data_IF_584487317300
#
_entry.id   IF_584487317300
#
_cell.length_a   1.000
_cell.length_b   1.000
_cell.length_c   1.000
_cell.angle_alpha   90.00
_cell.angle_beta   90.00
_cell.angle_gamma   90.00
#
_symmetry.space_group_name_H-M   'P 1'
#
loop_
_entity.id
_entity.type
_entity.pdbx_description
1 polymer ?
#
# COMPACT_ATOMS: atom_id res chain seq x y z
N UNK A 1 -7.87 -0.48 -11.46
CA UNK A 1 -6.82 -0.64 -10.95
C UNK A 1 -5.61 -1.24 -11.32
N UNK A 2 -4.46 -0.91 -10.82
CA UNK A 2 -2.78 -1.80 -11.63
C UNK A 2 -2.58 -2.17 -10.47
N UNK A 3 -1.64 -3.00 -10.69
CA UNK A 3 -0.47 -3.37 -10.02
C UNK A 3 0.45 -4.27 -10.45
N UNK A 4 1.62 -2.83 -9.87
CA UNK A 4 2.90 -3.55 -10.62
C UNK A 4 3.73 -4.77 -10.24
N UNK A 5 4.60 -5.04 -11.11
CA UNK A 5 5.47 -6.43 -11.07
C UNK A 5 5.43 -6.05 -9.53
N UNK A 6 6.48 -5.37 -9.20
CA UNK A 6 6.94 -5.44 -7.68
C UNK A 6 6.18 -5.51 -6.87
N UNK A 7 4.98 -4.74 -6.94
CA UNK A 7 3.86 -5.11 -6.18
C UNK A 7 3.09 -6.08 -6.17
N UNK A 8 2.85 -6.82 -7.26
CA UNK A 8 2.72 -8.85 -6.78
C UNK A 8 3.81 -9.61 -6.25
N UNK A 9 4.79 -9.22 -6.56
CA UNK A 9 5.75 -10.06 -5.96
C UNK A 9 6.13 -9.78 -4.50
N UNK A 10 5.89 -8.71 -3.79
CA UNK A 10 5.71 -8.11 -2.48
C UNK A 10 4.43 -9.02 -2.16
N UNK A 11 3.28 -8.60 -2.37
CA UNK A 11 2.13 -9.31 -2.07
C UNK A 11 2.67 -10.72 -1.89
N UNK A 12 2.59 -11.70 -3.10
CA UNK A 12 3.15 -12.83 -2.57
C UNK A 12 4.69 -13.03 -1.96
N UNK A 13 5.36 -12.47 -1.47
CA UNK A 13 6.06 -12.88 -0.06
C UNK A 13 5.28 -12.21 1.29
N UNK A 14 4.73 -11.42 1.09
CA UNK A 14 3.78 -11.20 2.54
C UNK A 14 2.68 -12.19 2.47
N UNK A 15 1.94 -12.71 1.42
CA UNK A 15 0.72 -14.11 1.97
C UNK A 15 1.42 -14.91 2.20
N UNK A 16 2.83 -15.44 2.13
CA UNK A 16 3.47 -16.62 2.57
C UNK A 16 4.34 -16.43 3.54
N UNK A 17 4.68 -15.42 4.57
CA UNK A 17 5.17 -15.02 5.56
C UNK A 17 4.32 -15.15 7.01
N UNK A 18 2.97 -15.49 6.32
CA UNK A 18 1.71 -16.01 7.78
C UNK A 18 1.99 -14.90 9.06
N UNK A 19 2.54 -13.60 9.06
CA UNK A 19 2.49 -13.04 9.76
C UNK A 19 1.68 -11.72 9.31
N UNK A 20 0.64 -11.70 8.50
CA UNK A 20 -0.39 -10.58 8.27
C UNK A 20 -1.37 -11.39 7.30
N UNK A 21 -2.65 -11.24 7.80
CA UNK A 21 -3.81 -11.38 7.05
C UNK A 21 -3.79 -10.70 5.82
N UNK A 22 -4.48 -11.40 5.22
CA UNK A 22 -4.52 -11.08 3.42
C UNK A 22 -5.86 -10.22 3.33
N UNK A 23 -7.08 -10.27 4.35
CA UNK A 23 -7.81 -9.42 4.95
C UNK A 23 -7.92 -8.02 4.86
N UNK A 24 -6.90 -7.69 5.71
CA UNK A 24 -6.26 -6.19 6.10
C UNK A 24 -6.09 -5.45 4.56
N UNK A 25 -5.42 -6.22 4.41
CA UNK A 25 -5.01 -5.75 2.92
C UNK A 25 -5.86 -5.12 1.81
N UNK A 26 -6.56 -6.22 1.76
CA UNK A 26 -7.79 -6.46 0.91
C UNK A 26 -8.74 -4.87 0.98
N UNK A 27 -9.08 -4.94 2.36
CA UNK A 27 -9.86 -4.03 2.44
C UNK A 27 -9.43 -2.88 2.54
N UNK A 28 -7.81 -2.49 2.46
CA UNK A 28 -7.28 -0.88 2.36
C UNK A 28 -7.31 -0.77 0.73
N UNK A 29 -7.23 -1.75 -0.22
CA UNK A 29 -6.91 -1.24 -1.36
C UNK A 29 -8.46 -1.39 -1.37
N UNK A 30 -9.56 -1.78 -1.38
CA UNK A 30 -11.31 -1.43 -1.86
C UNK A 30 -11.39 -0.14 -1.63
N UNK A 31 -11.12 0.24 0.39
CA UNK A 31 -11.37 1.52 0.35
C UNK A 31 -10.50 2.47 -0.52
N UNK A 32 -9.04 2.22 -1.04
CA UNK A 32 -8.50 3.25 -2.09
C UNK A 32 -9.00 2.66 -3.26
N UNK A 33 -9.28 2.00 -3.74
CA UNK A 33 -10.49 1.52 -5.42
C UNK A 33 -11.70 2.97 -5.41
N UNK A 34 -12.70 2.91 -4.25
CA UNK A 34 -13.71 3.63 -3.98
C UNK A 34 -13.32 4.30 -3.45
N UNK A 35 -12.13 5.38 -3.82
CA UNK A 35 -12.05 6.77 -3.06
C UNK A 35 -12.29 7.11 -1.61
N UNK A 36 -12.67 6.08 -0.42
CA UNK A 36 -13.10 6.44 0.41
C UNK A 36 -12.01 7.27 1.19
N UNK A 37 -12.13 7.85 2.21
CA UNK A 37 -10.74 8.21 2.95
C UNK A 37 -10.48 7.10 4.29
N UNK A 38 -9.14 6.80 4.00
CA UNK A 38 -8.94 5.77 4.99
C UNK A 38 -8.70 6.06 6.55
N UNK A 39 -9.33 5.10 7.57
CA UNK A 39 -9.00 5.58 8.83
C UNK A 39 -7.83 6.22 9.25
N UNK A 40 -7.56 7.24 10.12
CA UNK A 40 -6.17 7.68 10.69
C UNK A 40 -5.28 7.02 11.25
N UNK A 41 -5.64 5.47 11.80
CA UNK A 41 -4.74 4.30 12.13
C UNK A 41 -3.62 3.99 11.00
N UNK A 42 -4.07 3.99 9.20
CA UNK A 42 -3.71 4.13 8.61
C UNK A 42 -2.66 5.10 8.08
N UNK A 43 -2.83 6.04 8.83
CA UNK A 43 -1.66 7.73 8.47
C UNK A 43 -1.41 7.22 6.83
N UNK A 44 -2.39 7.90 6.28
CA UNK A 44 -2.19 7.60 4.89
C UNK A 44 -1.28 9.35 4.74
N UNK A 45 -0.14 9.40 4.03
CA UNK A 45 0.26 10.44 3.41
C UNK A 45 1.11 10.53 2.26
N UNK A 46 1.59 11.71 1.68
CA UNK A 46 2.01 11.58 0.87
C UNK A 46 3.48 11.19 0.81
N UNK A 47 4.50 10.73 0.13
CA UNK A 47 6.19 10.47 0.35
C UNK A 47 6.72 11.58 -0.33
N UNK A 48 8.08 11.43 0.62
CA UNK A 48 9.12 12.82 -0.19
C UNK A 48 10.22 12.34 -0.32
N UNK A 49 10.98 13.08 -1.28
CA UNK A 49 12.54 12.50 -1.87
C UNK A 49 12.21 11.58 -3.23
N UNK A 50 13.05 10.45 -3.61
CA UNK A 50 12.74 9.47 -4.11
C UNK A 50 11.78 8.83 -4.33
N UNK A 51 10.53 8.63 -3.81
CA UNK A 51 9.23 8.71 -3.44
C UNK A 51 8.06 9.78 -3.66
N UNK A 52 8.53 11.04 -3.45
CA UNK A 52 7.38 12.06 -4.36
C UNK A 52 6.92 12.16 -5.49
N UNK A 53 5.52 12.16 -5.33
CA UNK A 53 4.38 11.81 -6.32
C UNK A 53 3.67 10.11 -5.87
N UNK A 54 3.81 9.62 -4.86
CA UNK A 54 3.42 8.29 -4.01
C UNK A 54 3.61 8.80 -2.77
N UNK A 55 2.23 7.85 -2.48
CA UNK A 55 1.61 7.83 -0.87
C UNK A 55 1.73 6.76 -0.18
N UNK A 56 2.07 6.99 1.01
CA UNK A 56 2.17 5.51 1.81
C UNK A 56 0.56 5.32 3.10
N UNK A 57 0.20 4.03 2.82
CA UNK A 57 -0.07 4.00 4.17
C UNK A 57 -0.24 2.67 4.54
N UNK A 58 -0.38 2.71 6.27
CA UNK A 58 -0.41 1.12 6.83
C UNK A 58 -0.95 0.44 6.97
N UNK A 59 -1.23 -0.60 6.47
CA UNK A 59 -1.79 -1.70 6.20
C UNK A 59 -2.15 -2.61 8.03
N UNK A 60 -0.69 -2.50 9.28
CA UNK A 60 -0.22 -2.56 9.71
C UNK A 60 0.50 -1.78 10.55
N UNK A 61 1.13 -2.29 11.83
CA UNK A 61 2.28 -1.14 12.33
C UNK A 61 3.16 -1.06 11.22
N UNK A 62 3.51 -2.41 10.66
CA UNK A 62 4.93 -2.06 10.38
C UNK A 62 4.70 -3.19 8.88
N UNK A 63 3.40 -3.02 8.01
CA UNK A 63 3.26 -3.95 6.76
C UNK A 63 2.00 -2.10 6.16
N UNK A 64 3.41 -1.78 5.23
CA UNK A 64 3.51 -0.59 4.57
C UNK A 64 2.91 -0.34 3.05
N UNK A 65 1.94 0.30 2.88
CA UNK A 65 1.82 0.11 1.14
C UNK A 65 1.86 1.26 0.26
N UNK A 66 2.87 1.29 0.01
CA UNK A 66 3.27 2.77 -1.51
C UNK A 66 2.33 2.55 -2.63
N UNK A 67 1.33 3.59 -2.82
CA UNK A 67 0.45 3.56 -3.79
C UNK A 67 0.41 5.00 -4.47
N UNK A 68 -0.39 5.16 -5.69
CA UNK A 68 -0.29 6.85 -6.68
C UNK A 68 -2.05 6.72 -7.00
N UNK A 69 -2.11 7.85 -7.03
CA UNK A 69 -3.99 8.02 -7.31
C UNK A 69 -3.61 9.08 -8.06
N UNK A 70 -3.37 9.07 -9.17
CA UNK A 70 -3.38 10.15 -10.26
C UNK A 70 -4.49 11.07 -10.46
N UNK A 71 -5.79 10.67 -10.38
CA UNK A 71 -7.15 10.68 -9.94
C UNK A 71 -7.75 9.89 -9.39
N UNK A 72 -9.30 10.43 -9.02
CA UNK A 72 -10.33 9.98 -7.93
C UNK A 72 -10.63 8.09 -8.89
N UNK A 73 -10.45 8.10 -10.30
CA UNK A 73 -10.81 6.39 -10.68
C UNK A 73 -9.68 5.91 -11.19
N UNK A 74 -8.50 5.90 -10.85
CA UNK A 74 -7.00 5.35 -11.30
C UNK A 74 -6.48 5.12 -9.56
N UNK A 75 -5.85 3.55 -9.72
CA UNK A 75 -4.88 3.23 -8.51
C UNK A 75 -4.53 2.74 -9.00
N UNK A 76 -2.82 2.84 -8.26
CA UNK A 76 -1.55 2.08 -9.11
C UNK A 76 -0.90 1.39 -7.70
N UNK A 77 -0.79 -0.32 -7.67
CA UNK A 77 -0.35 -0.43 -6.50
C UNK A 77 1.29 -0.63 -6.78
N UNK A 78 2.10 -0.09 -5.65
CA UNK A 78 3.33 0.47 -6.42
C UNK A 78 4.23 -0.63 -5.31
N UNK A 79 4.32 -0.97 -3.80
CA UNK A 79 4.95 -1.60 -3.21
C UNK A 79 3.72 -1.99 -2.15
N UNK A 80 4.27 -2.98 -1.17
CA UNK A 80 4.02 -3.99 0.01
C UNK A 80 5.18 -4.27 0.59
N UNK A 81 5.27 -3.99 1.96
CA UNK A 81 6.34 -4.52 3.00
C UNK A 81 6.37 -3.64 4.00
N UNK A 82 7.62 -4.45 5.08
CA UNK A 82 7.73 -3.52 6.05
C UNK A 82 8.73 -2.40 5.47
N UNK A 83 9.46 -1.43 6.74
CA UNK A 83 9.66 0.12 6.83
C UNK A 83 10.92 -0.69 6.03
N UNK A 84 11.90 -1.22 6.62
CA UNK A 84 12.77 -1.51 6.10
C UNK A 84 12.95 -2.48 4.86
N UNK A 85 12.59 -3.51 4.32
CA UNK A 85 12.15 -3.34 3.08
C UNK A 85 11.74 -2.80 1.98
N UNK A 86 10.90 -1.77 2.49
CA UNK A 86 10.68 -0.85 1.57
C UNK A 86 11.80 0.77 0.93
N UNK A 87 12.71 0.60 2.58
CA UNK A 87 13.46 1.43 2.75
C UNK A 87 13.35 2.48 2.86
N UNK A 88 11.91 2.71 3.78
CA UNK A 88 11.32 3.86 4.66
C UNK A 88 11.81 4.84 5.92
#
# INVERSE_FOLDING_TARGET
MFQQSAFKSDLKRVSRSGQYKSEGVLEVIAMLANDEPLPERCRDHALTGEWKDFRDCHVKPDLVLIYQKPDATRLLLVRIGSHSELGL
#
